data_IF_867877138338
#
_entry.id   IF_867877138338
#
_cell.length_a   1.000
_cell.length_b   1.000
_cell.length_c   1.000
_cell.angle_alpha   90.00
_cell.angle_beta   90.00
_cell.angle_gamma   90.00
#
_symmetry.space_group_name_H-M   'P 1'
#
loop_
_entity.id
_entity.type
_entity.pdbx_description
1 polymer ?
#
# COMPACT_ATOMS: atom_id res chain seq x y z
N UNK A 1 -4.53 -28.47 1.87
CA UNK A 1 -3.56 -27.98 2.65
C UNK A 1 -2.27 -27.76 2.95
N UNK A 2 -1.92 -26.40 2.77
CA UNK A 2 -0.51 -25.43 2.44
C UNK A 2 0.22 -24.94 3.20
N UNK A 3 0.64 -26.08 4.14
CA UNK A 3 1.39 -25.93 5.71
C UNK A 3 2.54 -25.96 5.12
N UNK A 4 3.46 -26.30 4.18
CA UNK A 4 4.61 -26.62 4.01
C UNK A 4 5.96 -25.10 4.34
N UNK A 5 5.17 -24.53 3.31
CA UNK A 5 5.80 -22.93 3.37
C UNK A 5 5.71 -22.13 4.40
N UNK A 6 4.52 -22.68 5.59
CA UNK A 6 5.27 -21.85 6.84
C UNK A 6 5.99 -21.49 7.41
N UNK A 7 6.95 -22.37 7.50
CA UNK A 7 8.43 -22.93 7.72
C UNK A 7 9.54 -22.05 7.30
N UNK A 8 9.14 -22.37 6.33
CA UNK A 8 10.90 -20.84 5.08
C UNK A 8 10.74 -19.78 5.25
N UNK A 9 9.90 -19.08 6.14
CA UNK A 9 9.69 -17.71 5.85
C UNK A 9 10.53 -17.25 7.21
N UNK A 10 11.98 -16.61 7.08
CA UNK A 10 12.35 -16.00 8.07
C UNK A 10 12.04 -15.02 8.73
N UNK A 11 12.45 -14.84 10.42
CA UNK A 11 11.62 -13.79 10.93
C UNK A 11 11.92 -11.99 10.13
N UNK A 12 12.61 -11.91 9.36
CA UNK A 12 13.04 -11.06 8.57
C UNK A 12 12.08 -10.57 7.76
N UNK A 13 11.40 -12.04 6.70
CA UNK A 13 10.45 -11.40 5.63
C UNK A 13 9.31 -11.78 6.08
N UNK A 14 8.90 -12.55 7.39
CA UNK A 14 7.66 -12.58 8.04
C UNK A 14 7.51 -10.80 8.33
N UNK A 15 8.56 -10.39 8.96
CA UNK A 15 7.98 -8.97 9.49
C UNK A 15 8.16 -7.94 8.15
N UNK A 16 8.99 -8.33 7.04
CA UNK A 16 8.67 -7.47 6.15
C UNK A 16 7.08 -7.83 5.41
N UNK A 17 6.52 -8.84 5.42
CA UNK A 17 5.72 -9.00 4.91
C UNK A 17 4.23 -8.48 5.34
N UNK A 18 4.25 -8.08 6.82
CA UNK A 18 3.36 -8.24 7.80
C UNK A 18 3.24 -6.31 7.76
N UNK A 19 4.63 -5.81 7.84
CA UNK A 19 4.87 -4.23 7.56
C UNK A 19 4.02 -4.00 6.07
N UNK A 20 4.16 -4.42 5.38
CA UNK A 20 4.00 -4.54 3.62
C UNK A 20 2.11 -4.67 4.17
N UNK A 21 1.59 -5.09 4.81
CA UNK A 21 0.55 -5.38 5.28
C UNK A 21 -0.37 -4.18 5.67
N UNK A 22 0.48 -3.98 6.76
CA UNK A 22 0.05 -3.04 7.89
C UNK A 22 0.24 -1.57 6.58
N UNK A 23 1.11 -1.28 6.03
CA UNK A 23 0.85 0.19 5.05
C UNK A 23 -0.21 -0.25 3.74
N UNK A 24 -0.68 -1.02 4.21
CA UNK A 24 -1.34 -1.27 2.57
C UNK A 24 -3.10 -1.20 3.14
N UNK A 25 -2.67 -2.00 4.33
CA UNK A 25 -4.43 -1.39 5.02
C UNK A 25 -4.26 0.08 5.71
N UNK A 26 -3.08 0.81 6.06
CA UNK A 26 -3.04 2.39 6.64
C UNK A 26 -3.74 3.32 5.10
N UNK A 27 -3.40 2.37 3.98
CA UNK A 27 -3.10 3.31 2.90
C UNK A 27 -5.07 3.33 2.52
N UNK A 28 -5.50 1.77 2.78
CA UNK A 28 -6.75 1.57 2.71
C UNK A 28 -7.99 2.52 3.38
N UNK A 29 -7.67 2.51 5.05
CA UNK A 29 -8.25 3.48 5.70
C UNK A 29 -8.20 5.03 5.63
N UNK A 30 -7.07 5.22 5.31
CA UNK A 30 -6.60 6.74 4.72
C UNK A 30 -8.07 7.10 3.52
N UNK A 31 -8.31 6.27 2.48
CA UNK A 31 -8.84 6.50 1.34
C UNK A 31 -10.50 6.74 1.47
N UNK A 32 -10.74 5.55 2.56
CA UNK A 32 -12.18 5.65 3.36
C UNK A 32 -12.74 6.72 4.00
N UNK A 33 -11.29 7.08 4.91
CA UNK A 33 -11.50 8.17 5.59
C UNK A 33 -12.30 9.58 4.22
N UNK A 34 -11.43 9.78 3.67
CA UNK A 34 -11.63 11.18 2.61
C UNK A 34 -12.60 10.74 2.15
N UNK A 35 -13.25 9.64 1.44
CA UNK A 35 -14.36 8.99 0.54
C UNK A 35 -15.86 9.85 1.61
N UNK A 36 -15.36 9.33 2.60
CA UNK A 36 -16.32 9.08 4.05
C UNK A 36 -16.33 10.97 4.59
N UNK A 37 -15.40 11.59 4.15
CA UNK A 37 -15.62 13.58 4.61
C UNK A 37 -16.13 13.77 3.36
N UNK A 38 -15.94 13.28 2.03
CA UNK A 38 -16.14 14.02 0.65
C UNK A 38 -17.92 13.80 0.67
N UNK A 39 -18.22 12.50 0.82
CA UNK A 39 -19.81 12.12 1.80
C UNK A 39 -20.39 12.66 2.68
N UNK A 40 -19.79 13.49 3.92
CA UNK A 40 -20.49 13.90 4.36
C UNK A 40 -21.00 15.57 4.13
N UNK A 41 -19.91 16.07 3.45
CA UNK A 41 -20.13 17.65 2.68
C UNK A 41 -20.94 17.30 1.63
N UNK A 42 -20.89 16.40 0.44
CA UNK A 42 -22.25 15.78 -0.54
C UNK A 42 -23.39 15.74 0.57
N UNK A 43 -23.48 14.73 1.07
CA UNK A 43 -25.21 14.95 2.27
C UNK A 43 -25.50 16.49 2.62
N UNK A 44 -24.39 17.16 3.02
CA UNK A 44 -24.66 18.55 3.90
C UNK A 44 -25.38 19.52 2.58
N UNK A 45 -24.93 19.37 1.07
CA UNK A 45 -24.92 20.35 0.39
C UNK A 45 -26.70 19.76 -0.14
N UNK A 46 -26.56 18.43 -0.55
CA UNK A 46 -27.97 18.29 -1.20
C UNK A 46 -29.16 18.57 -0.02
N UNK A 47 -29.04 18.56 1.03
CA UNK A 47 -30.35 18.85 1.91
C UNK A 47 -30.09 20.43 2.24
N UNK A 48 -29.09 21.29 1.90
CA UNK A 48 -29.16 22.91 2.24
C UNK A 48 -29.14 23.82 0.97
N UNK A 49 -28.31 23.45 0.18
CA UNK A 49 -27.75 24.11 -1.03
C UNK A 49 -27.42 23.07 -2.27
N UNK A 50 -28.67 22.38 -2.98
CA UNK A 50 -28.02 21.21 -3.93
C UNK A 50 -27.19 22.34 -5.17
N UNK A 51 -27.72 23.71 -5.38
CA UNK A 51 -26.59 24.95 -6.33
C UNK A 51 -25.76 24.83 -6.12
N UNK A 52 -24.97 24.14 -4.98
CA UNK A 52 -23.68 24.31 -4.70
C UNK A 52 -22.61 23.52 -4.99
N UNK A 53 -22.74 22.56 -4.93
CA UNK A 53 -22.46 21.01 -4.70
C UNK A 53 -21.29 20.99 -5.32
N UNK A 54 -20.43 20.82 -4.38
CA UNK A 54 -18.89 21.03 -4.95
C UNK A 54 -18.08 19.22 -5.98
N UNK A 55 -17.43 19.55 -6.78
CA UNK A 55 -17.20 18.88 -7.55
C UNK A 55 -16.00 18.00 -7.24
N UNK A 56 -15.92 16.75 -6.64
CA UNK A 56 -14.77 16.07 -6.02
C UNK A 56 -13.69 15.01 -7.12
N UNK A 57 -14.30 15.50 -8.77
CA UNK A 57 -13.73 14.04 -8.96
C UNK A 57 -12.58 14.72 -9.82
N UNK A 58 -12.57 15.83 -10.16
CA UNK A 58 -11.58 16.86 -10.39
C UNK A 58 -9.93 17.00 -9.60
N UNK A 59 -10.08 16.22 -8.55
CA UNK A 59 -8.66 16.38 -7.33
C UNK A 59 -7.94 15.10 -7.65
N UNK A 60 -8.63 14.44 -8.14
CA UNK A 60 -8.03 12.67 -8.35
C UNK A 60 -6.88 12.99 -9.71
N UNK A 61 -6.87 14.04 -10.11
CA UNK A 61 -6.18 14.34 -11.79
C UNK A 61 -4.48 14.48 -11.55
N UNK A 62 -4.21 14.63 -10.47
CA UNK A 62 -2.69 15.28 -9.57
C UNK A 62 -1.73 13.45 -9.56
N UNK A 63 -2.33 12.07 -9.42
CA UNK A 63 -1.39 11.33 -8.62
C UNK A 63 -2.24 9.57 -9.58
N UNK A 64 -1.36 10.07 -10.49
CA UNK A 64 -1.15 8.59 -11.73
C UNK A 64 -0.43 7.57 -10.52
N UNK A 65 -1.04 6.19 -9.90
CA UNK A 65 -0.24 5.64 -9.14
C UNK A 65 1.05 5.43 -9.90
N UNK A 66 2.18 5.72 -9.39
CA UNK A 66 3.87 5.53 -9.75
C UNK A 66 4.30 3.84 -10.67
N UNK A 67 3.70 3.95 -11.90
CA UNK A 67 4.10 3.00 -12.27
C UNK A 67 5.08 2.31 -11.91
N UNK A 68 4.55 0.91 -11.08
CA UNK A 68 5.46 -0.05 -11.13
C UNK A 68 6.14 -0.81 -11.69
N UNK A 69 7.67 -0.30 -11.88
CA UNK A 69 8.10 -1.03 -12.60
C UNK A 69 8.49 -2.16 -11.93
N UNK A 70 8.18 -3.65 -12.06
CA UNK A 70 8.23 -4.68 -11.94
C UNK A 70 9.52 -5.72 -11.90
N UNK A 71 9.86 -5.11 -13.16
CA UNK A 71 11.50 -5.42 -12.68
C UNK A 71 12.07 -4.76 -12.57
N UNK A 72 11.98 -3.72 -12.31
CA UNK A 72 12.94 -2.26 -11.22
C UNK A 72 12.94 -2.75 -10.01
N UNK A 73 11.58 -3.36 -9.35
CA UNK A 73 11.38 -3.91 -8.07
C UNK A 73 11.80 -5.79 -7.86
N UNK A 74 11.87 -6.20 -8.70
CA UNK A 74 12.15 -7.77 -8.96
C UNK A 74 13.75 -7.38 -8.53
N UNK A 75 14.32 -6.68 -9.59
CA UNK A 75 16.12 -6.26 -9.24
C UNK A 75 16.35 -6.07 -8.19
N UNK A 76 15.52 -5.02 -7.46
CA UNK A 76 15.49 -4.95 -6.41
C UNK A 76 16.08 -5.74 -5.18
N UNK A 77 14.76 -6.40 -5.25
CA UNK A 77 14.34 -7.67 -4.61
C UNK A 77 15.56 -8.56 -4.34
N UNK A 78 15.94 -9.35 -5.67
CA UNK A 78 17.00 -10.09 -6.24
C UNK A 78 18.39 -9.32 -5.14
N UNK A 79 18.84 -8.01 -5.24
CA UNK A 79 19.57 -7.65 -4.91
C UNK A 79 19.73 -8.10 -3.52
N UNK A 80 18.82 -7.60 -2.64
CA UNK A 80 18.55 -7.81 -1.14
C UNK A 80 18.76 -9.20 -0.86
N UNK A 81 18.15 -10.33 -1.31
CA UNK A 81 18.17 -11.61 -1.75
C UNK A 81 20.06 -11.93 -1.85
N UNK A 82 20.42 -11.53 -2.36
CA UNK A 82 21.87 -12.04 -2.38
C UNK A 82 22.63 -11.38 -1.56
N UNK A 83 22.70 -9.89 -1.19
CA UNK A 83 23.44 -9.11 0.15
C UNK A 83 23.09 -10.10 1.24
N UNK A 84 22.26 -10.39 1.48
CA UNK A 84 21.86 -11.45 2.86
C UNK A 84 22.45 -12.58 2.75
N UNK A 85 22.85 -13.29 1.73
CA UNK A 85 23.26 -14.38 1.08
C UNK A 85 24.51 -14.24 1.67
N UNK A 86 25.28 -13.08 1.42
CA UNK A 86 26.69 -13.25 1.46
C UNK A 86 26.66 -12.58 2.78
N UNK A 87 25.99 -11.69 3.55
CA UNK A 87 26.62 -11.29 5.05
C UNK A 87 26.14 -12.86 5.66
N UNK A 88 25.35 -13.61 5.70
CA UNK A 88 25.27 -14.91 6.03
C UNK A 88 26.75 -16.08 6.26
N UNK A 89 27.65 -15.41 4.75
CA UNK A 89 28.60 -16.67 4.98
C UNK A 89 30.23 -15.89 5.66
N UNK A 90 29.69 -14.18 6.25
CA UNK A 90 31.23 -13.31 6.72
C UNK A 90 30.82 -13.77 8.08
N UNK A 91 29.75 -14.82 8.65
CA UNK A 91 30.08 -14.92 10.04
C UNK A 91 30.27 -16.19 10.76
N UNK A 92 31.08 -17.14 9.79
CA UNK A 92 31.57 -17.74 10.16
C UNK A 92 33.01 -18.21 10.17
#
# INVERSE_FOLDING_TARGET
MHHAEFWHVSLREFDLITRARIKAKDAEFAARRVLNQELGILTQFAIHNPGKMPDFTKAIGGKKPAERNRAAELAQLRAGLLNMHFQSKKGQ
#
